data_IF_551577536993
#
_entry.id   IF_551577536993
#
_cell.length_a   1.000
_cell.length_b   1.000
_cell.length_c   1.000
_cell.angle_alpha   90.00
_cell.angle_beta   90.00
_cell.angle_gamma   90.00
#
_symmetry.space_group_name_H-M   'P 1'
#
loop_
_entity.id
_entity.type
_entity.pdbx_description
1 polymer ?
#
# COMPACT_ATOMS: atom_id res chain seq x y z
N UNK A 1 19.05 -20.53 9.82
CA UNK A 1 19.16 -19.66 9.19
C UNK A 1 18.29 -18.17 8.95
N UNK A 2 18.87 -17.41 9.45
CA UNK A 2 17.74 -16.14 9.94
C UNK A 2 17.83 -15.98 8.32
N UNK A 3 16.45 -15.14 8.15
CA UNK A 3 15.70 -14.29 7.17
C UNK A 3 15.79 -13.46 7.88
N UNK A 4 16.65 -12.25 6.94
CA UNK A 4 15.89 -10.58 7.41
C UNK A 4 14.94 -10.30 6.28
N UNK A 5 14.08 -9.47 7.04
CA UNK A 5 13.00 -8.76 5.66
C UNK A 5 12.80 -7.36 5.85
N UNK A 6 12.35 -6.68 5.17
CA UNK A 6 11.35 -5.07 4.83
C UNK A 6 10.74 -5.49 4.63
N UNK A 7 9.17 -5.01 5.68
CA UNK A 7 7.94 -4.94 4.73
C UNK A 7 7.16 -3.70 5.46
N UNK A 8 6.22 -3.31 4.80
CA UNK A 8 5.49 -2.13 5.10
C UNK A 8 3.91 -2.70 4.61
N UNK A 9 3.13 -2.22 5.06
CA UNK A 9 1.48 -1.88 4.82
C UNK A 9 0.43 -2.42 5.56
N UNK A 10 -0.44 -2.52 4.84
CA UNK A 10 -1.26 -3.49 5.76
C UNK A 10 -1.94 -5.14 5.14
N UNK A 11 -1.55 -5.76 6.82
CA UNK A 11 -1.41 -7.30 6.25
C UNK A 11 -2.72 -7.46 7.15
N UNK A 12 -3.84 -7.93 7.03
CA UNK A 12 -5.29 -8.30 6.95
C UNK A 12 -5.60 -7.81 8.05
N UNK A 13 -5.81 -6.36 7.49
CA UNK A 13 -7.10 -5.42 8.32
C UNK A 13 -8.15 -6.01 8.47
N UNK A 14 -8.72 -4.94 9.53
CA UNK A 14 -10.28 -5.29 9.76
C UNK A 14 -11.57 -5.40 8.45
N UNK A 15 -11.99 -5.82 8.64
CA UNK A 15 -13.19 -5.56 7.36
C UNK A 15 -13.69 -4.37 6.88
N UNK A 16 -13.76 -3.26 7.95
CA UNK A 16 -14.47 -1.46 7.39
C UNK A 16 -12.94 -0.98 7.15
N UNK A 17 -11.92 -1.15 7.50
CA UNK A 17 -10.94 -0.50 6.49
C UNK A 17 -10.25 -1.39 5.36
N UNK A 18 -10.80 -2.86 5.16
CA UNK A 18 -10.26 -3.24 3.61
C UNK A 18 -11.59 -2.67 2.78
N UNK A 19 -12.64 -3.02 3.63
CA UNK A 19 -14.15 -1.90 2.55
C UNK A 19 -13.43 -0.29 2.00
N UNK A 20 -13.06 0.27 3.32
CA UNK A 20 -12.64 1.70 3.09
C UNK A 20 -11.48 1.68 1.30
N UNK A 21 -10.60 0.65 1.68
CA UNK A 21 -9.32 0.68 0.77
C UNK A 21 -9.85 0.01 -0.96
N UNK A 22 -11.09 -0.89 -1.04
CA UNK A 22 -11.41 -0.53 -1.53
C UNK A 22 -12.30 0.32 -2.31
N UNK A 23 -12.74 0.59 -2.05
CA UNK A 23 -13.72 1.77 -2.10
C UNK A 23 -13.19 3.03 -2.69
N UNK A 24 -11.51 3.14 -2.50
CA UNK A 24 -10.90 4.40 -2.67
C UNK A 24 -10.31 3.74 -4.13
N UNK A 25 -9.90 2.38 -3.99
CA UNK A 25 -9.16 1.65 -5.11
C UNK A 25 -10.09 1.96 -6.18
N UNK A 26 -11.62 1.69 -6.26
CA UNK A 26 -11.83 1.45 -7.01
C UNK A 26 -12.39 2.76 -7.90
N UNK A 27 -12.75 4.26 -6.93
CA UNK A 27 -13.00 5.34 -7.40
C UNK A 27 -11.73 7.08 -7.47
N UNK A 28 -10.28 6.26 -7.02
CA UNK A 28 -9.78 6.76 -7.00
C UNK A 28 -7.86 6.22 -7.18
N UNK A 29 -8.05 4.97 -8.05
CA UNK A 29 -6.69 4.40 -8.32
C UNK A 29 -5.77 4.98 -8.36
N UNK A 30 -5.83 5.98 -9.04
CA UNK A 30 -4.53 6.77 -9.57
C UNK A 30 -3.92 7.06 -8.97
N UNK A 31 -4.21 7.03 -7.16
CA UNK A 31 -3.45 7.07 -6.19
C UNK A 31 -2.57 6.50 -6.00
N UNK A 32 -2.78 5.37 -5.86
CA UNK A 32 -2.20 4.27 -5.64
C UNK A 32 -1.27 3.53 -6.69
N UNK A 33 -1.96 3.94 -7.80
CA UNK A 33 -1.29 3.31 -8.95
C UNK A 33 -0.19 3.94 -9.47
N UNK A 34 0.10 5.98 -9.21
CA UNK A 34 1.17 6.49 -9.37
C UNK A 34 2.30 6.35 -7.95
N UNK A 35 2.28 5.77 -6.85
CA UNK A 35 2.86 5.24 -5.53
C UNK A 35 3.91 4.12 -6.33
N UNK A 36 2.85 3.29 -6.99
CA UNK A 36 3.43 1.55 -7.40
C UNK A 36 4.34 2.12 -8.54
N UNK A 37 4.32 3.11 -9.54
CA UNK A 37 4.88 3.42 -10.51
C UNK A 37 6.50 4.59 -10.04
N UNK A 38 6.40 4.97 -9.23
CA UNK A 38 7.79 5.62 -8.61
C UNK A 38 8.81 4.87 -8.93
N UNK A 39 9.58 5.68 -9.12
CA UNK A 39 10.87 4.82 -10.12
C UNK A 39 12.01 4.10 -9.23
N UNK A 40 12.10 4.66 -7.42
CA UNK A 40 12.48 4.13 -6.35
C UNK A 40 11.43 2.90 -6.07
N UNK A 41 10.34 2.53 -6.19
CA UNK A 41 9.53 1.69 -5.68
C UNK A 41 9.43 0.64 -6.74
N UNK A 42 9.46 0.84 -8.31
CA UNK A 42 9.78 -0.09 -8.91
C UNK A 42 11.70 -0.35 -9.11
N UNK A 43 11.84 0.07 -8.28
CA UNK A 43 13.63 -0.56 -8.50
C UNK A 43 14.13 -1.71 -7.24
N UNK A 44 13.59 -0.83 -6.27
CA UNK A 44 13.63 -1.49 -4.76
C UNK A 44 12.90 -3.00 -4.33
N UNK A 45 11.51 -2.83 -5.27
CA UNK A 45 10.39 -3.51 -4.43
C UNK A 45 10.01 -4.72 -6.00
N UNK A 46 9.81 -3.89 -7.18
CA UNK A 46 9.42 -4.60 -8.17
C UNK A 46 10.45 -5.05 -9.18
N UNK A 47 11.72 -4.67 -8.98
CA UNK A 47 13.29 -5.58 -9.39
C UNK A 47 13.26 -4.76 -11.05
N UNK A 48 13.21 -3.79 -10.71
CA UNK A 48 13.38 -2.66 -11.84
C UNK A 48 12.30 -2.48 -13.23
N UNK A 49 11.26 -3.00 -13.01
CA UNK A 49 10.31 -3.05 -14.06
C UNK A 49 9.88 -1.75 -15.04
N UNK A 50 9.88 -1.93 -16.11
CA UNK A 50 10.24 -0.41 -16.78
C UNK A 50 8.73 0.46 -16.15
N UNK A 51 8.73 1.60 -16.88
CA UNK A 51 7.55 2.76 -16.14
C UNK A 51 6.27 2.64 -17.41
N UNK A 52 5.78 1.76 -16.10
CA UNK A 52 4.49 0.80 -17.19
C UNK A 52 3.55 0.06 -15.52
N UNK A 53 1.99 1.10 -15.91
CA UNK A 53 0.89 0.63 -14.94
C UNK A 53 0.67 -0.58 -14.59
N UNK A 54 0.67 -1.46 -15.50
CA UNK A 54 -0.02 -2.23 -15.43
C UNK A 54 1.20 -3.59 -15.07
N UNK A 55 2.23 -3.26 -15.38
CA UNK A 55 3.54 -4.11 -14.80
C UNK A 55 3.68 -3.67 -13.36
N UNK A 56 3.75 -2.48 -12.58
CA UNK A 56 3.66 -2.06 -11.51
C UNK A 56 2.11 -2.72 -10.45
N UNK A 57 1.09 -2.83 -11.34
CA UNK A 57 0.07 -3.24 -10.63
C UNK A 57 0.41 -4.62 -10.65
N UNK A 58 0.41 -5.42 -11.75
CA UNK A 58 0.99 -7.00 -11.96
C UNK A 58 1.69 -7.55 -10.91
N UNK A 59 2.94 -6.37 -10.58
CA UNK A 59 3.96 -6.77 -9.28
C UNK A 59 3.60 -6.74 -7.86
N UNK A 60 3.22 -5.68 -8.60
CA UNK A 60 2.17 -5.53 -6.36
C UNK A 60 1.49 -7.27 -6.43
N UNK A 61 -0.02 -6.93 -7.09
CA UNK A 61 -0.46 -8.46 -7.23
C UNK A 61 0.06 -9.34 -6.49
N UNK A 62 1.34 -9.83 -7.59
CA UNK A 62 1.71 -10.90 -7.42
C UNK A 62 2.70 -11.14 -6.14
N UNK A 63 2.92 -9.97 -5.47
CA UNK A 63 3.55 -9.45 -4.13
C UNK A 63 2.62 -10.28 -3.26
N UNK A 64 1.41 -10.14 -3.42
CA UNK A 64 -0.05 -10.40 -2.06
C UNK A 64 -1.06 -10.94 -2.62
N UNK A 65 -0.25 -12.15 -3.79
CA UNK A 65 -1.39 -13.12 -4.30
C UNK A 65 -1.71 -14.65 -3.25
N UNK A 66 -0.98 -14.37 -2.40
CA UNK A 66 -1.45 -15.60 -1.17
C UNK A 66 -2.81 -14.92 -0.39
N UNK A 67 -2.60 -13.79 -0.51
CA UNK A 67 -3.85 -13.41 0.94
C UNK A 67 -5.21 -12.79 -0.31
N UNK A 68 -4.87 -13.64 -1.55
CA UNK A 68 -6.01 -12.61 -2.94
C UNK A 68 -7.33 -13.21 -2.61
N UNK A 69 -8.55 -13.43 -2.83
CA UNK A 69 -9.74 -13.78 -3.06
C UNK A 69 -9.57 -14.37 -4.31
N UNK A 70 -10.10 -15.67 -4.68
CA UNK A 70 -10.62 -16.65 -5.27
C UNK A 70 -11.62 -16.02 -6.40
N UNK A 71 -12.54 -15.44 -5.87
CA UNK A 71 -13.64 -14.28 -6.74
C UNK A 71 -13.78 -12.98 -6.62
N UNK A 72 -14.23 -12.35 -7.53
CA UNK A 72 -14.53 -10.62 -7.30
C UNK A 72 -15.12 -10.65 -5.55
N UNK A 73 -14.66 -9.68 -5.25
CA UNK A 73 -15.38 -9.60 -3.96
C UNK A 73 -17.12 -8.76 -3.75
N UNK A 74 -17.60 -8.62 -3.22
CA UNK A 74 -19.18 -8.47 -3.29
C UNK A 74 -19.23 -7.04 -3.40
N UNK A 75 -20.05 -6.40 -4.67
CA UNK A 75 -20.70 -5.15 -4.62
C UNK A 75 -19.27 -4.67 -5.91
N UNK A 76 -18.57 -5.49 -6.72
CA UNK A 76 -17.64 -5.11 -8.00
C UNK A 76 -18.13 -5.86 -9.29
N UNK A 77 -18.12 -5.08 -9.86
CA UNK A 77 -18.30 -6.12 -11.36
C UNK A 77 -16.59 -6.56 -11.93
N UNK A 78 -16.84 -7.88 -12.73
CA UNK A 78 -16.07 -8.17 -13.12
C UNK A 78 -14.99 -8.34 -14.08
N UNK A 79 -15.34 -7.02 -14.87
CA UNK A 79 -15.19 -6.35 -15.65
C UNK A 79 -14.25 -4.96 -15.18
N UNK A 80 -14.34 -4.53 -13.89
CA UNK A 80 -13.62 -3.52 -13.40
C UNK A 80 -12.66 -3.51 -13.42
N UNK A 81 -12.12 -2.30 -14.03
CA UNK A 81 -10.57 -2.04 -14.25
C UNK A 81 -9.17 -2.03 -13.64
N UNK A 82 -9.56 -2.19 -11.88
CA UNK A 82 -9.07 -1.87 -10.84
C UNK A 82 -9.47 -4.16 -10.08
N UNK A 83 -10.07 -4.58 -10.93
CA UNK A 83 -10.46 -5.99 -10.15
C UNK A 83 -9.35 -6.94 -9.40
N UNK A 84 -8.19 -6.81 -10.19
CA UNK A 84 -7.24 -7.57 -9.64
C UNK A 84 -6.71 -6.76 -8.09
N UNK A 85 -6.82 -5.59 -8.15
CA UNK A 85 -6.27 -4.74 -6.62
C UNK A 85 -7.53 -5.17 -5.74
N UNK A 86 -8.80 -5.41 -6.00
CA UNK A 86 -9.46 -4.90 -5.06
C UNK A 86 -9.75 -6.65 -4.53
N UNK A 87 -9.16 -7.51 -5.66
CA UNK A 87 -9.23 -9.23 -4.66
C UNK A 87 -8.63 -8.99 -3.64
N UNK A 88 -7.69 -8.28 -3.70
CA UNK A 88 -6.53 -8.49 -1.76
C UNK A 88 -6.80 -8.57 -1.27
N UNK A 89 -6.36 -9.27 -0.28
CA UNK A 89 -6.89 -9.06 1.18
C UNK A 89 -5.69 -7.99 2.06
N UNK A 90 -4.71 -8.46 1.72
CA UNK A 90 -3.52 -7.65 2.44
C UNK A 90 -2.65 -6.93 1.53
N UNK A 91 -2.12 -5.78 2.01
CA UNK A 91 -1.74 -4.76 0.55
C UNK A 91 -0.67 -4.14 1.25
N UNK A 92 0.56 -5.04 0.69
CA UNK A 92 1.74 -4.97 1.55
C UNK A 92 3.15 -4.79 0.43
N UNK A 93 4.35 -4.61 0.79
CA UNK A 93 5.04 -4.41 -0.40
C UNK A 93 6.12 -4.70 0.97
N UNK A 94 7.13 -5.41 0.38
CA UNK A 94 8.41 -5.70 1.13
C UNK A 94 9.37 -6.95 0.45
N UNK A 95 11.04 -6.61 1.10
CA UNK A 95 12.04 -7.35 0.36
C UNK A 95 13.01 -7.79 1.18
N UNK A 96 13.04 -9.28 0.92
CA UNK A 96 14.22 -9.99 1.78
C UNK A 96 15.44 -9.21 1.65
N UNK A 97 15.83 -9.54 3.32
CA UNK A 97 17.71 -8.56 3.24
C UNK A 97 18.52 -9.37 2.57
N UNK A 98 19.86 -9.23 1.72
CA UNK A 98 20.86 -10.51 1.93
C UNK A 98 21.94 -10.29 3.52
N UNK A 99 22.58 -11.33 3.39
CA UNK A 99 23.12 -11.14 4.91
C UNK A 99 24.60 -10.47 4.52
N UNK A 100 24.79 -10.26 3.12
CA UNK A 100 25.70 -9.30 2.80
C UNK A 100 25.31 -7.67 2.49
N UNK A 101 23.79 -7.38 2.39
CA UNK A 101 23.56 -6.07 2.49
C UNK A 101 23.45 -5.78 4.30
N UNK A 102 23.32 -7.00 5.20
CA UNK A 102 23.25 -6.38 6.51
C UNK A 102 24.70 -6.40 7.26
N UNK A 103 25.14 -7.28 6.36
CA UNK A 103 26.43 -7.09 7.67
C UNK A 103 27.05 -5.75 7.01
N UNK A 104 27.17 -4.87 5.83
CA UNK A 104 27.99 -4.01 5.35
C UNK A 104 27.48 -2.74 6.39
N UNK A 105 28.92 -2.14 6.58
CA UNK A 105 29.12 -0.93 7.68
C UNK A 105 28.17 0.08 7.54
N UNK A 106 27.28 -0.09 5.99
CA UNK A 106 26.36 1.41 5.73
C UNK A 106 25.02 0.39 5.78
N UNK A 107 24.72 -0.70 6.62
CA UNK A 107 23.26 -1.30 6.54
C UNK A 107 22.37 0.05 6.87
N UNK A 108 22.35 0.87 8.42
CA UNK A 108 21.35 1.49 8.66
C UNK A 108 21.08 2.53 7.58
N UNK A 109 22.08 3.28 6.95
CA UNK A 109 21.42 4.10 5.30
C UNK A 109 20.83 3.61 4.64
N UNK A 110 21.05 2.14 4.48
CA UNK A 110 20.61 0.85 3.78
C UNK A 110 18.89 0.98 4.26
N UNK A 111 18.72 0.67 5.31
CA UNK A 111 17.72 0.31 5.88
C UNK A 111 16.72 1.77 5.54
N UNK A 112 17.36 3.25 5.79
CA UNK A 112 16.53 3.87 5.95
C UNK A 112 16.66 4.42 4.99
N UNK A 113 17.08 4.43 3.88
CA UNK A 113 16.63 4.78 2.09
C UNK A 113 15.36 3.19 1.80
N UNK A 114 15.51 2.34 2.38
CA UNK A 114 14.47 1.54 1.80
C UNK A 114 13.38 1.78 2.48
N UNK A 115 13.09 1.90 3.57
CA UNK A 115 12.15 2.66 4.39
C UNK A 115 11.27 4.79 3.91
N UNK A 116 12.36 5.05 3.75
CA UNK A 116 12.16 6.10 2.84
C UNK A 116 11.02 5.75 1.27
N UNK A 117 11.08 4.57 0.54
CA UNK A 117 10.91 4.40 -0.49
C UNK A 117 9.66 3.96 -0.36
N UNK A 118 9.29 3.01 1.04
CA UNK A 118 8.14 2.82 1.42
C UNK A 118 6.89 3.58 2.05
N UNK A 119 7.80 4.94 2.70
CA UNK A 119 7.08 5.80 3.50
C UNK A 119 5.43 6.64 2.44
N UNK A 120 5.82 6.53 1.34
CA UNK A 120 4.43 7.50 -0.16
C UNK A 120 3.60 5.93 -0.20
N UNK A 121 3.81 4.92 -0.06
CA UNK A 121 2.84 4.05 0.32
C UNK A 121 2.11 3.70 1.53
N UNK A 122 2.79 3.89 2.79
CA UNK A 122 2.23 3.78 3.88
C UNK A 122 1.19 4.90 3.65
N UNK A 123 1.85 6.38 3.51
CA UNK A 123 1.03 7.37 3.87
C UNK A 123 -0.17 7.05 2.93
N UNK A 124 -0.20 6.48 1.73
CA UNK A 124 -1.52 6.45 1.12
C UNK A 124 -2.19 5.51 1.69
N UNK A 125 -1.95 4.19 2.29
CA UNK A 125 -2.85 3.23 3.06
C UNK A 125 -3.42 4.03 4.23
N UNK A 126 -2.56 5.19 5.20
CA UNK A 126 -2.94 5.70 6.32
C UNK A 126 -4.27 6.47 5.67
N UNK A 127 -3.84 7.55 4.82
CA UNK A 127 -4.91 8.46 4.49
C UNK A 127 -6.41 7.86 4.45
N UNK A 128 -6.52 6.78 3.93
CA UNK A 128 -7.37 6.13 3.66
C UNK A 128 -8.32 4.98 4.69
N UNK A 129 -7.28 4.45 5.66
CA UNK A 129 -7.83 4.02 6.61
C UNK A 129 -7.70 4.48 7.61
N UNK A 130 -7.16 5.70 8.25
CA UNK A 130 -7.44 6.50 9.40
C UNK A 130 -7.76 7.99 8.77
N UNK A 131 -9.05 8.65 7.95
CA UNK A 131 -9.07 9.63 7.72
C UNK A 131 -9.52 10.49 9.07
N UNK A 132 -8.40 11.34 9.18
CA UNK A 132 -8.52 12.78 10.47
C UNK A 132 -9.99 12.59 10.55
N UNK A 133 -10.22 12.74 12.19
CA UNK A 133 -11.33 13.39 12.66
C UNK A 133 -11.71 14.48 12.35
N UNK A 134 -13.27 14.86 11.28
CA UNK A 134 -13.47 15.91 11.15
C UNK A 134 -13.51 16.89 12.17
N UNK A 135 -12.86 17.84 12.24
CA UNK A 135 -12.87 18.96 13.71
C UNK A 135 -14.42 19.29 13.67
N UNK A 136 -14.96 18.49 14.29
CA UNK A 136 -16.41 19.01 14.68
C UNK A 136 -16.24 20.61 14.71
N UNK A 137 -16.78 21.80 13.83
CA UNK A 137 -16.64 22.88 13.86
C UNK A 137 -17.28 22.91 15.23
N UNK A 138 -16.53 23.89 16.46
CA UNK A 138 -17.07 23.89 17.94
C UNK A 138 -17.90 25.50 17.34
N UNK A 139 -19.35 24.99 17.11
CA UNK A 139 -20.40 25.85 17.06
C UNK A 139 -20.20 26.60 18.65
N UNK A 140 -19.73 27.75 18.77
CA UNK A 140 -19.97 28.99 19.54
C UNK A 140 -21.42 29.05 19.75
N UNK A 141 -22.25 28.43 20.13
CA UNK A 141 -23.39 29.24 21.00
C UNK A 141 -23.05 30.10 22.13
N UNK A 142 -22.60 31.13 21.68
CA UNK A 142 -23.24 32.32 22.90
C UNK A 142 -24.36 32.31 23.12
N UNK A 143 -24.78 31.65 24.05
CA UNK A 143 -26.16 32.36 24.03
C UNK A 143 -26.12 33.36 25.72
N UNK A 144 -26.39 34.39 25.02
CA UNK A 144 -26.26 35.57 26.17
C UNK A 144 -28.13 35.52 26.83
N UNK A 145 -28.03 35.47 28.19
CA UNK A 145 -29.34 35.51 29.00
C UNK A 145 -29.09 35.82 30.42
#
# INVERSE_FOLDING_TARGET
>A
MLVLFTGSGLWQPEADKLALLREDIDHNSHRLKAVLRRPDMRREFFKGIPDDEKKAIQAFVSQNKESALKTKPKGYEADNENIELLRLRSFTIGKPLSDSEFMASNVQERIAAIIGVMEPFVTYLNSVVMPDPVDQDTGSESESA
#
